data_IF_041936200833
#
_entry.id   IF_041936200833
#
_cell.length_a   1.000
_cell.length_b   1.000
_cell.length_c   1.000
_cell.angle_alpha   90.00
_cell.angle_beta   90.00
_cell.angle_gamma   90.00
#
_symmetry.space_group_name_H-M   'P 1'
#
loop_
_entity.id
_entity.type
_entity.pdbx_description
1 polymer ?
#
# COMPACT_ATOMS: atom_id res chain seq x y z
N UNK A 1 2.89 -0.88 10.01
CA UNK A 1 2.91 -2.05 8.63
C UNK A 1 2.18 -1.08 7.82
N UNK A 2 2.47 -1.12 6.49
CA UNK A 2 1.65 -0.72 4.99
C UNK A 2 0.51 -1.01 5.20
N UNK A 3 -0.59 -0.67 4.67
CA UNK A 3 -2.05 -1.10 4.54
C UNK A 3 -2.81 0.19 3.95
N UNK A 4 -3.76 -0.58 3.53
CA UNK A 4 -5.23 0.08 3.20
C UNK A 4 -6.13 0.42 3.98
N UNK A 5 -6.68 1.45 4.37
CA UNK A 5 -7.39 1.95 5.50
C UNK A 5 -9.04 2.47 4.97
N UNK A 6 -9.94 2.17 5.72
CA UNK A 6 -10.94 3.21 5.29
C UNK A 6 -10.87 4.53 5.68
N UNK A 7 -10.84 6.03 4.70
CA UNK A 7 -10.42 6.88 5.25
C UNK A 7 -11.01 7.70 6.52
N UNK A 8 -12.50 7.80 6.37
CA UNK A 8 -13.27 8.05 7.69
C UNK A 8 -13.04 7.17 9.19
N UNK A 9 -13.05 5.82 9.02
CA UNK A 9 -12.95 5.41 10.37
C UNK A 9 -11.63 5.28 10.95
N UNK A 10 -10.80 5.13 9.90
CA UNK A 10 -8.94 4.59 9.92
C UNK A 10 -8.78 3.13 10.19
N UNK A 11 -9.98 2.43 9.70
CA UNK A 11 -10.18 0.74 9.78
C UNK A 11 -9.56 -0.20 8.85
N UNK A 12 -8.44 -1.03 9.12
CA UNK A 12 -7.54 -1.79 8.19
C UNK A 12 -8.92 -2.39 7.04
N UNK A 13 -8.61 -2.10 5.84
CA UNK A 13 -9.27 -2.95 4.94
C UNK A 13 -8.50 -4.59 4.84
N UNK A 14 -9.25 -5.75 5.12
CA UNK A 14 -8.68 -7.44 4.60
C UNK A 14 -7.99 -7.13 3.96
N UNK A 15 -6.45 -7.58 4.19
CA UNK A 15 -5.40 -8.05 3.06
C UNK A 15 -6.21 -9.46 2.54
N UNK A 16 -6.54 -9.87 1.28
CA UNK A 16 -7.01 -11.57 0.77
C UNK A 16 -5.29 -12.08 0.66
N UNK A 17 -4.70 -10.96 -0.49
CA UNK A 17 -3.45 -11.69 -0.93
C UNK A 17 -2.12 -10.44 -1.01
N UNK A 18 -1.26 -11.18 -1.22
CA UNK A 18 0.11 -9.89 -1.63
C UNK A 18 1.41 -10.82 -2.24
N UNK A 19 1.61 -9.57 -3.11
CA UNK A 19 3.02 -10.70 -3.36
C UNK A 19 4.24 -9.40 -3.85
N UNK A 20 5.47 -9.39 -2.89
CA UNK A 20 6.21 -8.38 -2.52
C UNK A 20 7.44 -8.80 -3.65
N UNK A 21 8.24 -7.60 -4.07
CA UNK A 21 9.23 -7.85 -4.23
C UNK A 21 10.27 -6.79 -3.78
N UNK A 22 11.44 -7.10 -3.37
CA UNK A 22 12.21 -5.91 -2.85
C UNK A 22 13.65 -6.22 -3.50
N UNK A 23 14.39 -5.09 -3.86
CA UNK A 23 15.47 -4.83 -4.51
C UNK A 23 16.56 -4.09 -3.58
N UNK A 24 17.79 -4.47 -3.01
CA UNK A 24 18.66 -3.14 -2.14
C UNK A 24 19.62 -3.52 -3.11
N UNK A 25 20.34 -1.83 -3.35
CA UNK A 25 21.80 -1.77 -3.74
C UNK A 25 22.39 -0.24 -3.34
N UNK A 26 23.32 -0.68 -2.39
CA UNK A 26 23.67 -0.33 -1.88
C UNK A 26 22.74 0.88 -0.59
N UNK A 27 22.51 1.83 -0.52
CA UNK A 27 21.21 2.40 0.47
C UNK A 27 20.04 2.52 -0.29
N UNK A 28 20.12 2.09 -1.21
CA UNK A 28 18.51 2.46 -2.30
C UNK A 28 18.05 1.12 -1.75
N UNK A 29 16.29 1.06 -2.08
CA UNK A 29 15.60 -0.08 -1.51
C UNK A 29 14.60 0.29 -2.63
N UNK A 30 14.80 -0.40 -3.66
CA UNK A 30 13.48 -0.46 -4.49
C UNK A 30 12.42 -1.89 -3.92
N UNK A 31 11.52 -0.91 -3.95
CA UNK A 31 10.10 -2.18 -3.37
C UNK A 31 8.79 -2.21 -4.55
N UNK A 32 8.44 -3.77 -4.84
CA UNK A 32 7.36 -3.78 -6.02
C UNK A 32 6.22 -4.26 -5.13
N UNK A 33 4.97 -4.25 -4.29
CA UNK A 33 3.68 -4.20 -3.71
C UNK A 33 2.49 -4.34 -4.93
N UNK A 34 2.10 -6.41 -4.79
CA UNK A 34 0.85 -6.35 -5.75
C UNK A 34 0.32 -6.63 -4.20
N UNK A 35 -0.83 -6.07 -3.80
CA UNK A 35 -1.76 -6.44 -2.60
C UNK A 35 -3.04 -6.12 -3.05
N UNK A 36 -4.14 -7.58 -2.57
CA UNK A 36 -5.65 -7.47 -3.04
C UNK A 36 -6.22 -7.63 -1.84
N UNK A 37 -7.50 -6.17 -1.43
CA UNK A 37 -7.97 -5.92 -0.60
C UNK A 37 -9.20 -6.50 -0.75
N UNK A 38 -10.22 -6.80 0.17
CA UNK A 38 -11.36 -7.11 0.10
C UNK A 38 -11.90 -5.93 0.67
N UNK A 39 -12.82 -5.18 0.21
CA UNK A 39 -14.09 -4.32 0.99
C UNK A 39 -14.87 -5.06 1.45
N UNK A 40 -15.05 -5.48 2.75
CA UNK A 40 -16.42 -6.25 3.77
C UNK A 40 -17.54 -5.20 3.33
N UNK A 41 -17.77 -4.02 3.51
CA UNK A 41 -19.03 -3.06 3.49
C UNK A 41 -19.19 -3.65 2.13
N UNK A 42 -21.31 -3.08 2.34
CA UNK A 42 -21.76 -3.13 0.75
C UNK A 42 -22.06 -1.87 -0.19
N UNK A 43 -21.58 -0.98 0.28
CA UNK A 43 -21.44 0.25 -0.41
C UNK A 43 -19.48 0.57 -0.55
N UNK A 44 -19.15 1.35 -1.80
CA UNK A 44 -17.82 1.33 -1.71
C UNK A 44 -17.44 2.69 -0.75
N UNK A 45 -16.44 2.15 -0.33
CA UNK A 45 -15.44 3.20 0.62
C UNK A 45 -14.23 3.73 -0.19
N UNK A 46 -13.99 5.24 0.39
CA UNK A 46 -13.07 5.93 0.29
C UNK A 46 -11.97 5.17 0.71
N UNK A 47 -10.76 4.98 0.73
CA UNK A 47 -9.04 4.02 0.79
C UNK A 47 -8.17 5.10 1.12
N UNK A 48 -7.47 4.81 1.93
CA UNK A 48 -6.40 5.30 2.16
C UNK A 48 -5.13 4.63 2.48
N UNK A 49 -4.00 4.30 1.54
CA UNK A 49 -3.09 3.40 1.36
C UNK A 49 -1.67 4.49 2.34
N UNK A 50 -1.32 3.44 3.46
CA UNK A 50 -0.08 4.15 4.14
C UNK A 50 0.88 3.27 4.23
N UNK A 51 2.33 3.81 3.61
CA UNK A 51 3.44 3.39 4.03
C UNK A 51 4.16 3.74 4.80
N UNK A 52 4.41 3.28 6.02
CA UNK A 52 5.29 3.97 7.03
C UNK A 52 7.07 4.16 6.59
N UNK A 53 7.42 5.16 6.42
CA UNK A 53 8.96 5.39 6.16
C UNK A 53 9.42 5.70 8.06
N UNK A 54 10.95 4.86 8.29
CA UNK A 54 11.69 5.41 9.20
C UNK A 54 12.26 7.12 9.22
N UNK A 55 12.60 7.62 10.00
CA UNK A 55 12.77 9.06 10.13
C UNK A 55 14.12 9.36 8.97
N UNK A 56 15.22 8.26 8.92
CA UNK A 56 15.98 8.51 8.12
C UNK A 56 16.10 8.08 6.66
N UNK A 57 14.53 7.63 6.16
CA UNK A 57 14.09 6.97 4.94
C UNK A 57 13.82 8.36 4.03
N UNK A 58 13.70 8.20 2.66
CA UNK A 58 13.12 8.99 2.39
C UNK A 58 12.76 8.34 0.48
N UNK A 59 11.83 8.96 0.14
CA UNK A 59 10.87 8.49 -1.05
C UNK A 59 11.78 9.33 -1.86
N UNK A 60 12.43 8.37 -3.04
CA UNK A 60 13.09 8.85 -4.44
C UNK A 60 12.01 8.83 -5.63
N UNK A 61 10.97 7.66 -5.50
CA UNK A 61 10.13 7.67 -6.22
C UNK A 61 9.29 6.58 -6.23
N UNK A 62 7.54 7.13 -6.62
CA UNK A 62 6.63 6.55 -5.83
C UNK A 62 5.79 6.35 -7.78
N UNK A 63 5.50 5.10 -7.75
CA UNK A 63 3.75 4.28 -8.68
C UNK A 63 3.40 3.98 -8.16
N UNK A 64 1.69 4.13 -8.49
CA UNK A 64 0.92 3.29 -7.91
C UNK A 64 -0.36 3.24 -8.88
N UNK A 65 -1.11 2.12 -8.68
CA UNK A 65 -2.17 1.76 -9.98
C UNK A 65 -3.19 0.82 -9.13
N UNK A 66 -4.76 1.33 -9.42
CA UNK A 66 -5.51 0.88 -8.24
C UNK A 66 -6.62 0.59 -9.61
N UNK A 67 -7.62 -0.30 -9.22
CA UNK A 67 -8.87 -0.90 -10.75
C UNK A 67 -8.35 -1.00 -11.71
N UNK A 68 -7.07 -1.42 -12.33
CA UNK A 68 -6.85 -1.71 -13.39
C UNK A 68 -6.50 -0.38 -14.20
N UNK A 69 -6.00 0.73 -13.29
CA UNK A 69 -5.82 2.00 -13.83
C UNK A 69 -4.47 2.84 -13.34
N UNK A 70 -3.79 3.02 -13.93
CA UNK A 70 -2.25 3.49 -13.98
C UNK A 70 -2.84 4.89 -13.88
#
# INVERSE_FOLDING_TARGET
MPGLYILSSWEPLPLKSSKVKACANGYSLSITAHLVYTNPHEEPVEGIFIYPLEESEVVAGFEAAGGGRR
#
